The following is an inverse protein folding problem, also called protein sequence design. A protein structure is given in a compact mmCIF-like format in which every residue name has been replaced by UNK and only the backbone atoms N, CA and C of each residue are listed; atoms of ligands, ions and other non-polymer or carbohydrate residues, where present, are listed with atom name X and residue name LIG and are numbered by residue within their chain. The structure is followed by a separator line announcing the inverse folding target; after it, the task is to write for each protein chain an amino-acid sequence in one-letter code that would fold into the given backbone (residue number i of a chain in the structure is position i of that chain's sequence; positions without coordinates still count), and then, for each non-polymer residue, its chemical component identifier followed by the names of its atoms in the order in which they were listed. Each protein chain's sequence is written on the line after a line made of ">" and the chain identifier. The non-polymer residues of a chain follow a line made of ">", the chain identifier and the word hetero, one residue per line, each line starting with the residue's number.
data_IF_842221642420
#
_entry.id   IF_842221642420
#
_cell.length_a   1.000
_cell.length_b   1.000
_cell.length_c   1.000
_cell.angle_alpha   90.00
_cell.angle_beta   90.00
_cell.angle_gamma   90.00
#
_symmetry.space_group_name_H-M   'P 1'
#
loop_
_entity.id
_entity.type
_entity.pdbx_description
1 polymer ?
#
# COMPACT_ATOMS: atom_id res chain seq x y z
N UNK A 1 -64.77 34.45 -19.54
CA UNK A 1 -63.38 34.70 -18.39
C UNK A 1 -63.01 33.91 -17.28
N UNK A 2 -63.83 32.78 -16.74
CA UNK A 2 -63.20 31.69 -15.68
C UNK A 2 -62.10 30.89 -16.27
N UNK A 3 -61.99 30.71 -17.70
CA UNK A 3 -60.98 29.73 -18.40
C UNK A 3 -59.34 30.37 -18.48
N UNK A 4 -59.13 31.34 -18.03
CA UNK A 4 -57.63 32.00 -18.10
C UNK A 4 -57.51 32.01 -16.51
N UNK A 5 -57.83 32.45 -15.95
CA UNK A 5 -57.35 32.76 -14.15
C UNK A 5 -57.32 31.24 -14.01
N UNK A 6 -57.68 29.92 -14.25
CA UNK A 6 -57.74 28.80 -13.85
C UNK A 6 -56.34 27.95 -14.24
N UNK A 7 -55.92 28.55 -15.51
CA UNK A 7 -54.67 28.05 -16.28
C UNK A 7 -53.67 28.96 -15.93
N UNK A 8 -53.88 30.20 -15.28
CA UNK A 8 -52.52 30.98 -14.85
C UNK A 8 -52.06 30.52 -12.90
N UNK A 9 -53.24 29.99 -12.49
CA UNK A 9 -53.48 29.72 -11.31
C UNK A 9 -52.56 28.44 -11.29
N UNK A 10 -52.76 26.88 -12.17
CA UNK A 10 -52.76 25.96 -12.56
C UNK A 10 -50.57 25.87 -12.52
N UNK A 11 -50.58 27.23 -13.68
CA UNK A 11 -49.41 27.09 -14.28
C UNK A 11 -48.04 27.45 -13.31
N UNK A 12 -49.02 28.13 -12.48
CA UNK A 12 -47.87 28.96 -11.03
C UNK A 12 -48.20 28.15 -10.16
N UNK A 13 -48.73 26.95 -9.67
CA UNK A 13 -48.81 25.99 -8.94
C UNK A 13 -47.46 25.06 -9.45
N UNK A 14 -47.69 24.84 -10.66
CA UNK A 14 -46.26 24.16 -11.60
C UNK A 14 -45.26 24.65 -11.17
N UNK A 15 -44.88 25.92 -11.34
CA UNK A 15 -43.46 26.09 -11.52
C UNK A 15 -42.97 26.17 -9.82
N UNK A 16 -43.56 26.47 -9.02
CA UNK A 16 -43.56 26.58 -7.71
C UNK A 16 -42.92 25.16 -7.16
N UNK A 17 -43.75 23.72 -7.54
CA UNK A 17 -43.74 22.60 -7.58
C UNK A 17 -41.97 22.30 -7.93
N UNK A 18 -41.90 22.39 -9.28
CA UNK A 18 -40.31 22.76 -9.91
C UNK A 18 -39.57 23.37 -9.23
N UNK A 19 -39.42 24.26 -8.81
CA UNK A 19 -38.36 25.46 -8.25
C UNK A 19 -38.11 24.53 -6.64
N UNK A 20 -39.00 24.06 -5.73
CA UNK A 20 -39.17 22.65 -5.04
C UNK A 20 -38.03 21.38 -4.82
N UNK A 21 -38.50 21.16 -6.35
CA UNK A 21 -38.25 19.88 -6.83
C UNK A 21 -36.35 20.11 -6.64
N UNK A 22 -36.43 21.16 -7.72
CA UNK A 22 -34.53 21.36 -8.28
C UNK A 22 -34.02 21.76 -6.71
N UNK A 23 -34.69 22.13 -6.12
CA UNK A 23 -33.77 22.77 -4.98
C UNK A 23 -33.23 21.87 -3.50
N UNK A 24 -34.78 20.51 -3.50
CA UNK A 24 -34.65 19.56 -3.12
C UNK A 24 -32.87 18.34 -3.64
N UNK A 25 -33.32 18.45 -4.80
CA UNK A 25 -32.37 17.64 -5.65
C UNK A 25 -30.92 18.47 -5.89
N UNK A 26 -30.29 19.57 -5.51
CA UNK A 26 -29.25 20.37 -5.11
C UNK A 26 -28.75 20.16 -4.41
N UNK A 27 -29.62 20.13 -3.35
CA UNK A 27 -29.36 19.87 -1.67
C UNK A 27 -29.18 18.51 -1.42
N UNK A 28 -29.55 17.44 -2.01
CA UNK A 28 -29.07 15.77 -2.13
C UNK A 28 -27.81 16.19 -2.60
N UNK A 29 -27.81 16.49 -3.87
CA UNK A 29 -26.38 16.13 -4.72
C UNK A 29 -25.33 17.27 -3.57
N UNK A 30 -25.21 18.19 -2.98
CA UNK A 30 -24.01 18.43 -2.18
C UNK A 30 -24.28 17.91 -0.96
N UNK A 31 -24.98 17.08 -0.10
CA UNK A 31 -25.07 16.16 0.89
C UNK A 31 -23.86 14.74 0.69
N UNK A 32 -24.32 14.37 -0.92
CA UNK A 32 -23.69 12.73 -1.61
C UNK A 32 -22.17 13.57 -1.79
N UNK A 33 -22.07 14.70 -2.46
CA UNK A 33 -20.71 15.56 -2.41
C UNK A 33 -20.19 15.91 -1.43
N UNK A 34 -20.42 15.75 0.08
CA UNK A 34 -20.00 16.80 1.40
C UNK A 34 -19.49 14.98 1.61
N UNK A 35 -20.19 13.83 1.94
CA UNK A 35 -19.82 12.85 2.12
C UNK A 35 -18.91 12.29 1.73
N UNK A 36 -19.18 12.24 0.47
CA UNK A 36 -17.73 11.63 -0.76
C UNK A 36 -16.54 12.38 -0.01
N UNK A 37 -16.32 13.58 -0.29
CA UNK A 37 -15.19 14.55 0.63
C UNK A 37 -14.66 14.05 1.91
N UNK A 38 -15.66 13.84 2.49
CA UNK A 38 -15.38 13.97 4.26
C UNK A 38 -14.71 12.36 4.34
N UNK A 39 -15.16 11.35 3.50
CA UNK A 39 -14.64 9.96 3.21
C UNK A 39 -13.25 9.57 2.94
N UNK A 40 -12.79 10.57 1.50
CA UNK A 40 -11.81 10.89 0.87
C UNK A 40 -10.61 11.58 1.93
N UNK A 41 -11.05 13.17 2.50
CA UNK A 41 -10.44 13.26 3.79
C UNK A 41 -9.65 12.69 4.88
N UNK A 42 -10.44 11.97 5.35
CA UNK A 42 -10.41 10.39 6.38
C UNK A 42 -9.61 9.42 6.00
N UNK A 43 -9.83 9.53 4.21
CA UNK A 43 -8.87 8.03 4.12
C UNK A 43 -7.21 8.73 3.61
N UNK A 44 -7.67 9.83 3.50
CA UNK A 44 -5.85 10.64 3.19
C UNK A 44 -5.29 10.25 4.47
N UNK A 45 -6.14 11.42 5.52
CA UNK A 45 -5.94 11.32 6.72
C UNK A 45 -4.96 10.03 7.37
N UNK A 46 -5.68 8.86 7.24
CA UNK A 46 -5.78 7.06 8.09
C UNK A 46 -4.15 7.18 6.84
N UNK A 47 -3.99 7.20 5.75
CA UNK A 47 -3.13 6.78 5.34
C UNK A 47 -1.67 7.53 4.97
N UNK A 48 -2.28 8.46 5.95
CA UNK A 48 -0.91 9.39 6.67
C UNK A 48 -0.24 8.98 8.36
N UNK A 49 -0.89 7.86 8.78
CA UNK A 49 -0.69 7.23 10.36
C UNK A 49 0.65 6.08 9.75
N UNK A 50 1.20 6.09 10.81
CA UNK A 50 2.77 5.72 10.85
C UNK A 50 2.79 5.03 12.58
N UNK A 51 2.95 3.46 12.39
CA UNK A 51 2.82 2.48 13.52
C UNK A 51 4.01 2.77 13.96
N UNK A 52 4.25 1.98 15.18
CA UNK A 52 5.33 2.15 15.81
C UNK A 52 6.31 1.19 15.68
N UNK A 53 7.85 0.88 15.81
CA UNK A 53 8.80 -0.15 15.25
C UNK A 53 8.88 -1.31 16.38
N UNK A 54 8.53 -2.50 15.81
CA UNK A 54 7.90 -3.65 16.62
C UNK A 54 8.40 -4.55 16.35
N UNK A 55 9.15 -5.44 17.10
CA UNK A 55 9.95 -6.83 16.97
C UNK A 55 9.41 -7.90 17.04
N UNK A 56 7.73 -7.94 16.46
CA UNK A 56 6.84 -9.49 16.24
C UNK A 56 6.00 -8.35 14.73
N UNK A 57 5.99 -8.77 13.53
CA UNK A 57 5.19 -8.59 12.29
C UNK A 57 4.07 -8.85 12.47
N UNK A 58 3.02 -7.94 12.01
CA UNK A 58 1.89 -7.83 11.45
C UNK A 58 1.72 -9.28 11.06
N UNK A 59 0.83 -10.13 10.97
CA UNK A 59 0.49 -11.34 9.56
C UNK A 59 -1.14 -10.86 9.79
N UNK A 60 -1.15 -10.84 8.52
CA UNK A 60 -2.66 -10.85 7.23
C UNK A 60 -3.01 -12.42 7.81
N UNK A 61 -4.37 -12.10 8.16
CA UNK A 61 -5.47 -13.82 8.39
C UNK A 61 -5.75 -14.03 7.05
N UNK A 62 -5.28 -13.14 6.07
CA UNK A 62 -5.95 -13.79 4.20
C UNK A 62 -4.57 -13.73 3.28
N UNK A 63 -3.73 -14.86 3.88
CA UNK A 63 -2.27 -14.88 2.88
C UNK A 63 -2.72 -15.49 1.04
N UNK A 64 -4.21 -15.42 0.83
CA UNK A 64 -4.35 -15.43 -0.51
C UNK A 64 -4.08 -17.26 -0.94
N UNK A 65 -4.70 -17.70 -1.79
CA UNK A 65 -5.16 -19.30 -2.29
C UNK A 65 -3.86 -19.38 -3.26
N UNK A 66 -2.86 -19.06 -3.94
CA UNK A 66 -1.86 -18.87 -4.28
C UNK A 66 -0.61 -17.97 -4.88
N UNK A 67 0.06 -17.83 -5.38
CA UNK A 67 1.22 -16.94 -5.21
C UNK A 67 1.95 -16.86 -7.21
N UNK A 68 2.56 -15.69 -7.16
CA UNK A 68 3.38 -15.77 -8.29
C UNK A 68 4.75 -15.12 -8.22
N UNK A 69 6.02 -15.39 -8.49
CA UNK A 69 7.11 -14.95 -8.52
C UNK A 69 7.41 -14.09 -9.68
N UNK A 70 7.90 -12.89 -9.09
CA UNK A 70 8.41 -11.82 -10.45
C UNK A 70 10.53 -11.81 -9.88
N UNK A 71 11.21 -11.12 -10.22
CA UNK A 71 12.51 -10.71 -9.91
C UNK A 71 12.59 -10.40 -8.87
N UNK A 72 11.51 -9.27 -8.02
CA UNK A 72 12.14 -8.81 -7.06
C UNK A 72 10.46 -8.84 -5.93
N UNK A 73 9.50 -9.50 -6.85
CA UNK A 73 8.27 -9.68 -6.00
C UNK A 73 7.60 -10.93 -5.27
N UNK A 74 6.77 -11.19 -4.89
CA UNK A 74 6.07 -12.13 -4.50
C UNK A 74 4.57 -11.73 -4.23
N UNK A 75 3.65 -11.98 -5.49
CA UNK A 75 2.65 -11.57 -5.32
C UNK A 75 1.42 -12.55 -4.78
N UNK A 76 0.59 -12.44 -3.58
CA UNK A 76 -0.21 -13.57 -3.11
C UNK A 76 -2.26 -13.10 -4.30
N UNK A 77 -2.53 -14.16 -4.04
CA UNK A 77 -3.66 -13.78 -4.97
C UNK A 77 -4.47 -14.61 -4.29
N UNK A 78 -6.09 -14.17 -4.37
CA UNK A 78 -7.51 -14.84 -4.40
C UNK A 78 -7.81 -15.39 -5.31
N UNK A 79 -8.72 -16.62 -5.12
CA UNK A 79 -9.60 -16.58 -6.07
C UNK A 79 -10.96 -16.00 -5.65
N UNK A 80 -10.80 -14.96 -6.54
CA UNK A 80 -12.22 -14.24 -6.41
C UNK A 80 -12.65 -13.30 -7.56
N UNK A 81 -14.24 -13.13 -7.90
CA UNK A 81 -14.02 -12.47 -9.08
C UNK A 81 -14.44 -10.32 -8.15
N UNK A 82 -14.14 -10.66 -6.93
CA UNK A 82 -13.47 -9.29 -6.76
C UNK A 82 -12.64 -8.66 -7.29
N UNK A 83 -12.37 -7.86 -8.16
CA UNK A 83 -11.39 -6.98 -8.47
C UNK A 83 -11.10 -5.85 -7.98
N UNK A 84 -9.71 -5.78 -7.54
CA UNK A 84 -9.24 -4.30 -7.05
C UNK A 84 -9.04 -2.98 -7.67
N UNK A 85 -9.68 -2.44 -7.17
CA UNK A 85 -9.72 -0.80 -7.88
C UNK A 85 -8.57 -0.03 -7.81
N UNK A 86 -7.55 -0.25 -6.86
CA UNK A 86 -6.26 -0.03 -6.71
C UNK A 86 -5.30 -0.47 -7.52
N UNK A 87 -5.32 -1.34 -9.08
CA UNK A 87 -4.49 -2.15 -9.49
C UNK A 87 -3.73 -1.34 -10.38
N UNK A 88 -4.19 -0.30 -11.05
CA UNK A 88 -3.47 0.52 -11.62
C UNK A 88 -2.19 1.65 -10.62
N UNK A 89 -3.21 2.17 -9.34
CA UNK A 89 -2.41 2.61 -8.69
C UNK A 89 -1.05 1.80 -8.05
N UNK A 90 -1.43 0.33 -7.65
CA UNK A 90 -0.69 -0.44 -7.01
C UNK A 90 0.75 -0.70 -8.44
N UNK A 91 0.65 -1.20 -9.47
CA UNK A 91 1.42 -1.12 -10.58
C UNK A 91 1.98 0.51 -10.69
N UNK A 92 1.79 1.56 -10.29
CA UNK A 92 2.72 2.58 -10.16
C UNK A 92 3.25 2.63 -8.80
N UNK A 93 3.10 2.05 -8.18
CA UNK A 93 4.24 1.94 -6.93
C UNK A 93 5.17 1.26 -6.95
N UNK A 94 4.88 -0.36 -7.67
CA UNK A 94 6.48 -1.23 -7.70
C UNK A 94 6.64 -0.68 -9.51
N UNK A 95 7.61 -1.71 -9.81
CA UNK A 95 9.14 -1.04 -10.90
C UNK A 95 7.84 -1.35 -11.79
N UNK A 96 8.31 -0.39 -12.63
CA UNK A 96 7.02 -0.51 -14.47
C UNK A 96 7.86 -2.06 -15.12
N UNK A 97 9.20 -2.41 -14.80
CA UNK A 97 9.57 -3.28 -15.24
C UNK A 97 9.21 -4.81 -15.26
N UNK A 98 8.26 -5.05 -14.33
CA UNK A 98 7.30 -6.19 -13.74
C UNK A 98 6.19 -6.33 -14.31
N UNK A 99 5.90 -7.92 -14.37
CA UNK A 99 4.57 -8.12 -14.59
C UNK A 99 3.73 -7.13 -14.19
N UNK A 100 2.37 -6.82 -14.79
CA UNK A 100 1.57 -6.08 -14.05
C UNK A 100 0.66 -7.04 -12.93
N UNK A 101 0.55 -6.04 -11.81
CA UNK A 101 0.10 -6.77 -11.07
C UNK A 101 -1.66 -7.29 -10.94
N UNK A 102 -1.88 -8.66 -10.94
CA UNK A 102 -3.05 -9.13 -11.26
C UNK A 102 -4.37 -8.29 -10.35
N UNK A 103 -5.19 -8.15 -10.68
CA UNK A 103 -6.71 -7.35 -10.26
C UNK A 103 -7.13 -8.21 -8.96
N UNK A 104 -6.57 -9.42 -8.53
CA UNK A 104 -6.98 -9.58 -7.40
C UNK A 104 -5.79 -10.77 -6.50
N UNK A 105 -5.20 -9.15 -6.89
CA UNK A 105 -4.09 -9.77 -5.48
C UNK A 105 -4.33 -9.41 -4.10
N UNK A 106 -3.94 -9.72 -3.02
CA UNK A 106 -4.11 -9.50 -1.71
C UNK A 106 -3.14 -9.12 -1.27
N UNK A 107 -1.87 -9.19 -1.12
CA UNK A 107 -0.70 -8.97 -0.53
C UNK A 107 0.51 -9.28 -2.06
N UNK A 108 1.18 -7.65 -1.99
CA UNK A 108 2.57 -7.58 -2.73
C UNK A 108 3.82 -7.89 -1.86
N UNK A 109 4.48 -8.69 -1.67
CA UNK A 109 5.99 -8.83 -1.00
C UNK A 109 6.91 -8.36 -1.66
N UNK A 110 7.54 -7.20 -1.60
CA UNK A 110 8.91 -6.61 -2.32
C UNK A 110 9.86 -6.96 -1.84
N UNK A 111 11.31 -7.95 -1.97
CA UNK A 111 12.60 -7.92 -1.68
C UNK A 111 13.56 -6.67 -1.67
N UNK A 112 13.92 -6.65 -1.44
CA UNK A 112 15.08 -5.19 -1.45
C UNK A 112 16.69 -5.66 -1.76
N UNK A 113 17.77 -5.03 -2.54
CA UNK A 113 18.98 -5.25 -3.11
C UNK A 113 19.17 -6.32 -1.80
N UNK A 114 19.97 -7.70 -2.15
CA UNK A 114 20.73 -8.04 -1.03
C UNK A 114 19.94 -8.73 -0.17
N UNK A 115 18.60 -8.97 -0.22
CA UNK A 115 18.28 -10.00 0.23
C UNK A 115 16.85 -11.29 -0.34
N UNK A 116 16.48 -12.08 -0.11
CA UNK A 116 15.64 -13.07 -1.08
C UNK A 116 14.16 -12.93 0.06
N UNK A 117 13.57 -13.66 -0.71
CA UNK A 117 11.84 -14.10 0.00
C UNK A 117 11.90 -15.35 0.93
N UNK A 118 11.82 -14.98 1.99
CA UNK A 118 11.31 -16.51 2.73
C UNK A 118 10.65 -16.74 3.12
N UNK A 119 9.88 -17.81 3.80
CA UNK A 119 8.43 -18.67 3.51
C UNK A 119 6.91 -18.16 3.44
N UNK A 120 7.39 -16.76 4.70
CA UNK A 120 6.22 -15.90 4.76
C UNK A 120 6.50 -14.99 4.38
N UNK A 121 5.20 -14.02 3.83
CA UNK A 121 4.92 -12.85 3.05
C UNK A 121 6.27 -11.59 3.37
N UNK A 122 6.09 -11.68 4.79
CA UNK A 122 6.78 -10.17 5.44
C UNK A 122 8.30 -10.96 5.79
N UNK A 123 8.73 -11.82 5.54
CA UNK A 123 10.15 -12.35 5.43
C UNK A 123 10.95 -12.39 4.56
N UNK A 124 12.05 -11.85 4.54
CA UNK A 124 12.98 -11.12 4.03
C UNK A 124 14.64 -12.01 4.46
N UNK A 125 15.23 -12.74 3.60
CA UNK A 125 16.55 -13.23 3.90
C UNK A 125 17.51 -12.62 3.51
N UNK A 126 18.65 -12.15 4.21
CA UNK A 126 20.10 -11.69 3.60
C UNK A 126 20.71 -13.09 2.92
N UNK A 127 20.90 -12.50 1.71
CA UNK A 127 21.91 -13.11 0.53
C UNK A 127 22.91 -13.85 0.79
N UNK A 128 23.85 -13.53 1.89
CA UNK A 128 24.83 -13.62 2.39
C UNK A 128 24.84 -14.46 3.65
N UNK A 129 23.87 -14.95 4.42
CA UNK A 129 23.54 -15.36 5.56
C UNK A 129 23.02 -14.20 6.54
N UNK A 130 22.87 -14.66 7.73
CA UNK A 130 22.33 -13.76 8.90
C UNK A 130 23.47 -13.98 9.88
N UNK A 131 23.79 -12.89 10.13
CA UNK A 131 25.01 -12.07 10.94
C UNK A 131 24.62 -12.92 12.49
N UNK A 132 25.56 -12.84 13.38
CA UNK A 132 25.53 -13.04 14.87
C UNK A 132 24.67 -12.07 15.20
N UNK A 133 24.02 -11.82 16.49
CA UNK A 133 23.24 -10.92 17.12
C UNK A 133 22.70 -9.61 16.02
N UNK A 134 22.10 -10.04 15.39
CA UNK A 134 22.03 -9.30 14.18
C UNK A 134 19.76 -9.93 14.77
N UNK A 135 19.02 -8.55 13.90
CA UNK A 135 17.76 -8.76 14.47
C UNK A 135 17.05 -8.31 13.39
N UNK A 136 15.74 -8.80 12.98
CA UNK A 136 13.99 -8.34 12.33
C UNK A 136 13.49 -7.14 13.57
N UNK A 137 13.22 -5.60 12.81
CA UNK A 137 12.09 -5.06 12.96
C UNK A 137 11.10 -4.69 12.13
N UNK A 138 10.15 -5.09 12.65
CA UNK A 138 8.76 -4.34 11.65
C UNK A 138 8.23 -2.81 11.96
N UNK A 139 7.60 -2.43 10.47
CA UNK A 139 6.96 -1.15 10.93
C UNK A 139 6.08 -0.95 10.16
N UNK A 140 3.87 -0.64 10.37
CA UNK A 140 3.59 -0.41 9.85
C UNK A 140 3.09 1.13 9.06
N UNK A 141 2.66 1.55 7.89
CA UNK A 141 2.50 2.88 7.51
C UNK A 141 0.93 2.59 6.69
N UNK A 142 0.47 3.79 6.54
CA UNK A 142 -0.97 3.93 6.02
C UNK A 142 -2.02 3.09 6.83
N UNK A 143 -2.17 3.06 7.92
CA UNK A 143 -3.37 2.63 8.27
C UNK A 143 -3.15 0.95 8.02
N UNK A 144 -1.95 -0.07 8.33
CA UNK A 144 -1.42 -1.32 8.29
C UNK A 144 -1.80 -1.53 6.76
N UNK A 145 -1.46 -0.77 5.90
CA UNK A 145 -1.84 -0.87 4.23
C UNK A 145 -0.05 -1.11 3.38
N UNK A 146 0.47 -0.95 4.22
CA UNK A 146 2.43 -1.52 4.19
C UNK A 146 3.60 -1.77 5.69
N UNK A 147 3.35 -2.81 5.23
CA UNK A 147 4.35 -3.24 6.39
C UNK A 147 5.78 -3.33 5.91
N UNK A 148 6.42 -2.28 6.23
CA UNK A 148 8.16 -2.05 6.34
C UNK A 148 9.10 -3.13 6.90
N UNK A 149 9.59 -4.44 6.38
CA UNK A 149 10.63 -5.06 7.29
C UNK A 149 11.86 -4.72 7.20
N UNK A 150 12.62 -4.38 8.38
CA UNK A 150 14.12 -3.81 8.43
C UNK A 150 15.19 -4.96 8.73
N UNK A 151 16.18 -5.28 8.76
CA UNK A 151 17.80 -6.38 9.30
C UNK A 151 17.97 -5.11 9.98
N UNK A 152 18.59 -5.56 11.42
CA UNK A 152 19.39 -4.41 11.93
C UNK A 152 20.46 -5.36 12.39
N UNK A 153 21.53 -5.01 11.69
CA UNK A 153 23.32 -5.33 11.76
C UNK A 153 23.79 -4.80 12.53
N UNK A 154 24.68 -4.80 13.95
CA UNK A 154 25.77 -4.08 14.27
C UNK A 154 25.10 -2.43 14.54
N UNK A 155 23.50 -2.29 14.89
CA UNK A 155 23.12 -1.34 15.25
C UNK A 155 22.89 -0.14 14.21
N UNK A 156 22.66 -1.01 12.56
CA UNK A 156 22.51 -0.36 11.70
C UNK A 156 21.17 -0.79 10.82
N UNK A 157 20.00 0.03 10.86
CA UNK A 157 19.15 -0.94 10.31
C UNK A 157 18.81 -0.68 8.72
N UNK A 158 18.85 -2.05 7.88
CA UNK A 158 18.20 -1.93 6.56
C UNK A 158 17.18 -2.08 5.84
N UNK A 159 16.62 -1.51 4.86
CA UNK A 159 15.05 -2.14 4.33
C UNK A 159 15.44 -3.51 3.64
N UNK A 160 14.74 -4.65 4.62
CA UNK A 160 15.38 -5.73 3.62
C UNK A 160 13.86 -6.12 2.85
N UNK A 161 12.98 -5.33 3.27
CA UNK A 161 11.53 -5.83 1.96
C UNK A 161 10.55 -5.15 2.75
N UNK A 162 9.15 -5.10 1.75
CA UNK A 162 8.23 -4.01 2.86
C UNK A 162 6.89 -5.32 1.89
N UNK A 163 6.30 -5.13 2.75
CA UNK A 163 4.22 -5.64 2.18
C UNK A 163 3.44 -4.73 1.77
N UNK A 164 2.86 -5.01 0.95
CA UNK A 164 1.55 -4.12 0.58
C UNK A 164 0.41 -4.86 0.99
N UNK A 165 -0.42 -4.51 1.36
CA UNK A 165 -1.47 -5.47 1.77
C UNK A 165 -2.76 -4.52 1.30
N UNK A 166 -3.87 -5.31 0.60
CA UNK A 166 -5.15 -5.42 -0.31
C UNK A 166 -5.83 -5.93 0.88
N UNK A 167 -6.31 -5.76 1.49
CA UNK A 167 -7.36 -6.26 2.59
C UNK A 167 -9.09 -6.44 1.68
N UNK A 168 -8.88 -5.66 0.93
CA UNK A 168 -10.64 -5.13 0.28
C UNK A 168 -10.51 -4.60 -1.25
N UNK A 169 -11.16 -5.47 -2.01
CA UNK A 169 -11.73 -4.52 -3.31
C UNK A 169 -12.09 -3.22 -3.07
N UNK A 170 -12.46 -2.51 -2.24
CA UNK A 170 -13.31 -1.13 -1.93
C UNK A 170 -12.18 -0.31 -1.68
N UNK A 171 -10.62 -1.11 -1.58
CA UNK A 171 -9.85 0.34 -1.11
C UNK A 171 -9.27 0.83 -2.40
N UNK A 172 -8.63 2.06 -2.64
CA UNK A 172 -9.04 3.24 -3.41
C UNK A 172 -6.90 3.58 -3.35
N UNK A 173 -7.04 4.72 -4.50
CA UNK A 173 -5.73 5.18 -4.69
C UNK A 173 -4.81 5.74 -3.49
N UNK A 174 -6.09 6.59 -2.96
CA UNK A 174 -6.05 7.11 -1.90
C UNK A 174 -5.45 6.81 -0.28
N UNK A 175 -5.42 5.44 -0.33
CA UNK A 175 -4.96 4.58 0.89
C UNK A 175 -3.48 4.13 0.62
N UNK A 176 -3.20 4.21 -0.18
CA UNK A 176 -1.72 4.08 -0.68
C UNK A 176 -0.80 5.60 -0.72
N UNK A 177 0.20 5.47 0.09
CA UNK A 177 1.18 6.54 -0.14
C UNK A 177 2.63 6.27 -0.71
N UNK A 178 2.32 6.74 -2.25
CA UNK A 178 3.72 6.50 -3.38
C UNK A 178 4.95 6.88 -2.28
N UNK A 179 4.64 8.15 -1.97
CA UNK A 179 5.90 8.41 -1.34
C UNK A 179 6.77 7.57 -0.19
N UNK A 180 5.96 6.73 0.35
CA UNK A 180 6.53 6.04 2.02
C UNK A 180 7.63 4.70 0.72
N UNK A 181 7.12 4.64 -0.67
CA UNK A 181 7.68 3.49 -1.39
C UNK A 181 8.35 3.70 -1.96
N UNK A 182 8.62 5.16 -2.30
CA UNK A 182 9.52 5.29 -2.98
C UNK A 182 10.92 5.93 -2.07
N UNK A 183 11.14 6.10 -0.65
CA UNK A 183 11.46 6.64 0.32
C UNK A 183 12.31 5.27 0.26
N UNK A 184 11.66 3.95 0.85
CA UNK A 184 11.83 2.49 0.48
C UNK A 184 12.75 2.09 -0.31
N UNK A 185 12.57 2.30 -2.06
CA UNK A 185 13.22 2.02 -2.73
C UNK A 185 14.48 2.82 -2.55
N UNK A 186 14.86 4.11 -2.32
CA UNK A 186 15.85 5.04 -2.21
C UNK A 186 16.52 4.43 -0.46
N UNK A 187 16.27 3.92 0.27
CA UNK A 187 16.64 3.37 1.26
C UNK A 187 18.10 2.91 1.45
N UNK A 188 18.78 3.11 2.12
CA UNK A 188 20.17 2.38 2.48
C UNK A 188 19.91 1.00 1.99
N UNK A 189 20.92 1.12 0.77
CA UNK A 189 20.96 -0.78 0.44
C UNK A 189 22.11 -1.74 1.58
N UNK A 190 21.29 -2.77 1.58
CA UNK A 190 22.22 -3.26 2.53
C UNK A 190 23.89 -4.46 1.52
N UNK A 191 24.72 -3.78 2.20
CA UNK A 191 26.18 -4.33 1.39
C UNK A 191 26.62 -5.61 1.29
N UNK A 192 25.98 -6.37 2.03
CA UNK A 192 26.04 -7.99 1.92
C UNK A 192 27.51 -8.25 1.76
N UNK A 193 28.71 -9.16 0.68
CA UNK A 193 29.60 -9.90 0.53
C UNK A 193 30.58 -8.94 0.67
N UNK A 194 30.14 -7.34 0.33
CA UNK A 194 31.61 -6.58 0.31
C UNK A 194 32.33 -6.01 1.57
N UNK A 195 31.95 -6.31 2.75
CA UNK A 195 32.62 -6.63 3.70
C UNK A 195 33.47 -7.79 3.91
N UNK A 196 33.26 -8.75 3.36
CA UNK A 196 33.82 -9.63 3.82
C UNK A 196 35.48 -9.83 2.89
N UNK A 197 35.27 -8.94 1.94
CA UNK A 197 36.54 -8.48 1.00
C UNK A 197 37.76 -7.70 2.31
N UNK A 198 36.58 -6.65 2.57
CA UNK A 198 37.46 -5.85 3.43
C UNK A 198 37.95 -6.26 4.65
N UNK A 199 37.55 -7.24 5.32
CA UNK A 199 37.92 -7.91 6.41
C UNK A 199 39.14 -8.98 6.09
N UNK A 200 38.88 -9.70 4.97
CA UNK A 200 39.88 -10.55 4.66
C UNK A 200 41.29 -10.01 4.16
N UNK A 201 41.40 -9.04 3.93
CA UNK A 201 42.47 -8.16 3.10
C UNK A 201 43.72 -7.39 4.19
N UNK A 202 43.52 -8.38 5.43
CA UNK A 202 43.96 -7.88 6.62
C UNK A 202 44.62 -9.13 7.37
N UNK A 203 44.78 -10.02 6.83
CA UNK A 203 45.46 -11.43 7.69
C UNK A 203 46.97 -11.29 6.97
N UNK A 204 47.88 -10.69 8.17
CA UNK A 204 49.38 -10.97 8.81
C UNK A 204 50.10 -11.78 7.60
N UNK A 205 51.14 -11.19 7.26
CA UNK A 205 52.25 -11.62 6.66
C UNK A 205 53.08 -12.70 7.68
N UNK A 206 52.90 -13.93 8.08
CA UNK A 206 54.24 -14.16 9.02
C UNK A 206 55.49 -14.14 8.77
N UNK A 207 56.00 -12.96 9.48
CA UNK A 207 57.75 -13.06 9.57
C UNK A 207 58.21 -14.50 9.64
N UNK A 208 58.58 -14.96 8.99
CA UNK A 208 59.90 -15.98 8.83
C UNK A 208 61.50 -14.95 9.48
#
# INVERSE_FOLDING_TARGET
>A
MPLKLGKDQMAATSLEALAGLTIALGALIAIIAIRFLLDFLYNWWCSRRVGEVTTTPWIPEDHGNFSYFTNSMRIYCRWTSDVNRCTEKLNSLVDANERAIPENARIISVRMDGFEHGELCHEFVPTVGVSSGSYYTWQMFGDNRIQVTNYVENGVSYVAGYCIYIESAKLRAVNFRGEVVEKLKSSRKYPGNKRKEMETGFSVVPLV
#
